data_IF_116140848024
#
_entry.id   IF_116140848024
#
_cell.length_a   1.000
_cell.length_b   1.000
_cell.length_c   1.000
_cell.angle_alpha   90.00
_cell.angle_beta   90.00
_cell.angle_gamma   90.00
#
_symmetry.space_group_name_H-M   'P 1'
#
loop_
_entity.id
_entity.type
_entity.pdbx_description
1 polymer ?
#
# COMPACT_ATOMS: atom_id res chain seq x y z
N UNK A 1 23.93 2.68 8.45
CA UNK A 1 23.30 2.79 7.52
C UNK A 1 22.35 1.61 7.60
N UNK A 2 21.23 0.97 7.55
CA UNK A 2 20.82 -0.48 8.17
C UNK A 2 20.39 -1.04 6.35
N UNK A 3 21.05 -2.40 6.09
CA UNK A 3 20.63 -2.52 4.72
C UNK A 3 18.95 -3.19 4.84
N UNK A 4 18.00 -3.08 3.83
CA UNK A 4 16.85 -3.38 3.98
C UNK A 4 17.16 -5.24 3.61
N UNK A 5 15.95 -5.86 4.82
CA UNK A 5 16.22 -7.00 4.16
C UNK A 5 14.64 -7.53 3.59
N UNK A 6 14.67 -8.39 2.56
CA UNK A 6 13.44 -8.64 2.15
C UNK A 6 13.40 -9.89 2.09
N UNK A 7 12.20 -10.28 2.71
CA UNK A 7 11.88 -11.79 2.79
C UNK A 7 9.98 -11.98 2.25
N UNK A 8 10.54 -12.90 1.36
CA UNK A 8 9.56 -14.04 0.58
C UNK A 8 9.15 -15.01 1.19
N UNK A 9 8.41 -15.37 1.99
CA UNK A 9 7.05 -16.14 2.12
C UNK A 9 6.68 -17.38 1.38
N UNK A 10 5.55 -16.26 0.78
CA UNK A 10 4.78 -17.32 -0.54
C UNK A 10 5.65 -17.13 -1.59
N UNK A 11 4.84 -18.47 -2.33
CA UNK A 11 5.04 -18.69 -3.27
C UNK A 11 3.43 -18.90 -4.38
N UNK A 12 3.36 -18.33 -5.28
CA UNK A 12 2.59 -18.50 -5.67
C UNK A 12 2.18 -19.84 -7.38
N UNK A 13 0.91 -20.06 -6.53
CA UNK A 13 0.75 -21.68 -7.12
C UNK A 13 -0.26 -20.78 -8.68
N UNK A 14 0.61 -21.39 -9.70
CA UNK A 14 -0.51 -20.86 -11.01
C UNK A 14 -1.03 -21.33 -11.33
N UNK A 15 -0.99 -22.53 -11.00
CA UNK A 15 -2.51 -23.67 -11.19
C UNK A 15 -3.39 -23.12 -10.69
N UNK A 16 -3.33 -23.06 -9.55
CA UNK A 16 -4.61 -22.32 -8.51
C UNK A 16 -4.87 -20.89 -8.78
N UNK A 17 -3.98 -19.91 -9.08
CA UNK A 17 -4.53 -18.66 -10.18
C UNK A 17 -4.98 -18.90 -11.25
N UNK A 18 -4.37 -19.88 -12.41
CA UNK A 18 -5.55 -19.96 -13.49
C UNK A 18 -6.67 -20.46 -12.85
N UNK A 19 -6.88 -20.97 -12.29
CA UNK A 19 -8.31 -21.97 -12.08
C UNK A 19 -9.36 -21.09 -11.13
N UNK A 20 -8.68 -20.59 -10.33
CA UNK A 20 -9.56 -18.91 -9.47
C UNK A 20 -9.72 -17.84 -11.10
N UNK A 21 -8.97 -17.21 -11.57
CA UNK A 21 -9.40 -16.72 -12.70
C UNK A 21 -10.50 -17.59 -13.98
N UNK A 22 -10.04 -18.74 -13.80
CA UNK A 22 -11.09 -19.34 -14.91
C UNK A 22 -12.43 -18.99 -14.74
N UNK A 23 -12.73 -19.48 -13.55
CA UNK A 23 -13.95 -19.90 -12.52
C UNK A 23 -14.68 -18.15 -12.85
N UNK A 24 -13.61 -17.18 -12.17
CA UNK A 24 -14.47 -15.89 -12.03
C UNK A 24 -15.41 -15.53 -13.19
N UNK A 25 -14.51 -15.96 -14.28
CA UNK A 25 -14.16 -15.08 -15.81
C UNK A 25 -16.05 -15.53 -16.41
N UNK A 26 -16.01 -17.18 -16.29
CA UNK A 26 -16.73 -18.05 -16.73
C UNK A 26 -18.33 -18.01 -15.79
N UNK A 27 -17.88 -17.13 -14.93
CA UNK A 27 -19.12 -17.06 -14.11
C UNK A 27 -20.20 -16.26 -15.11
N UNK A 28 -21.43 -16.81 -14.43
CA UNK A 28 -22.69 -16.06 -15.21
C UNK A 28 -22.21 -14.37 -14.82
N UNK A 29 -22.28 -13.50 -13.96
CA UNK A 29 -21.47 -12.36 -13.56
C UNK A 29 -20.33 -12.35 -13.80
N UNK A 30 -19.73 -12.14 -14.78
CA UNK A 30 -18.28 -12.37 -15.17
C UNK A 30 -17.17 -11.34 -14.19
N UNK A 31 -16.40 -12.06 -13.39
CA UNK A 31 -15.61 -11.17 -12.49
C UNK A 31 -14.14 -11.69 -12.09
N UNK A 32 -13.20 -10.30 -11.66
CA UNK A 32 -11.94 -11.16 -11.37
C UNK A 32 -11.79 -10.66 -9.65
N UNK A 33 -10.99 -11.26 -8.66
CA UNK A 33 -10.43 -10.53 -7.56
C UNK A 33 -9.57 -9.53 -8.00
N UNK A 34 -9.99 -8.10 -7.12
CA UNK A 34 -8.86 -7.67 -7.14
C UNK A 34 -7.33 -7.27 -7.07
N UNK A 35 -7.50 -8.18 -6.11
CA UNK A 35 -5.89 -8.77 -6.03
C UNK A 35 -4.68 -8.96 -7.18
N UNK A 36 -5.28 -9.03 -8.49
CA UNK A 36 -4.75 -9.46 -9.69
C UNK A 36 -4.36 -8.19 -10.51
N UNK A 37 -5.20 -7.14 -10.02
CA UNK A 37 -4.64 -5.68 -10.38
C UNK A 37 -3.52 -4.83 -10.11
N UNK A 38 -2.65 -5.85 -8.92
CA UNK A 38 -2.04 -4.96 -8.24
C UNK A 38 -0.47 -5.47 -8.78
N UNK A 39 -0.38 -5.94 -9.91
CA UNK A 39 1.20 -6.25 -10.64
C UNK A 39 1.52 -4.62 -11.20
N UNK A 40 2.72 -5.05 -11.75
CA UNK A 40 3.77 -4.12 -11.77
C UNK A 40 3.45 -3.12 -12.84
N UNK A 41 2.26 -3.58 -13.59
CA UNK A 41 1.56 -2.51 -14.89
C UNK A 41 0.42 -1.50 -13.66
N UNK A 42 -0.67 -2.64 -13.19
CA UNK A 42 -1.73 -2.20 -12.36
C UNK A 42 -1.35 -1.05 -11.33
N UNK A 43 -0.04 -1.55 -10.99
CA UNK A 43 0.48 -0.54 -9.48
C UNK A 43 0.70 0.96 -10.44
N UNK A 44 1.48 1.02 -11.20
CA UNK A 44 1.85 2.05 -12.54
C UNK A 44 0.14 2.86 -12.92
N UNK A 45 0.08 2.27 -13.26
CA UNK A 45 -1.83 2.23 -14.13
C UNK A 45 -2.57 3.34 -12.47
N UNK A 46 -2.71 2.61 -11.35
CA UNK A 46 -3.25 3.06 -10.32
C UNK A 46 -2.36 4.64 -9.88
N UNK A 47 -0.99 4.51 -9.83
CA UNK A 47 -0.21 5.77 -9.54
C UNK A 47 -0.92 6.92 -10.26
N UNK A 48 -1.17 6.62 -11.86
CA UNK A 48 -1.64 7.49 -12.75
C UNK A 48 -3.08 7.96 -12.25
N UNK A 49 -3.65 6.72 -11.83
CA UNK A 49 -5.12 7.34 -11.66
C UNK A 49 -5.22 8.39 -10.20
N UNK A 50 -3.75 8.22 -9.09
CA UNK A 50 -3.86 8.52 -8.08
C UNK A 50 -3.79 10.62 -8.35
N UNK A 51 -3.11 10.63 -9.48
CA UNK A 51 -3.10 12.31 -10.13
C UNK A 51 -3.90 12.99 -10.57
N UNK A 52 -5.47 11.86 -11.30
CA UNK A 52 -6.73 12.58 -11.54
C UNK A 52 -7.43 13.54 -10.47
N UNK A 53 -7.63 14.84 -10.96
CA UNK A 53 -8.40 15.42 -10.24
C UNK A 53 -9.65 14.86 -9.81
N UNK A 54 -10.61 13.88 -10.06
CA UNK A 54 -11.48 13.14 -9.78
C UNK A 54 -10.65 12.38 -8.68
N UNK A 55 -10.00 11.80 -8.22
CA UNK A 55 -9.67 11.04 -7.25
C UNK A 55 -8.86 11.53 -6.52
N UNK A 56 -9.91 12.17 -5.59
CA UNK A 56 -9.68 12.93 -4.47
C UNK A 56 -9.00 12.37 -3.06
N UNK A 57 -9.13 10.80 -3.02
CA UNK A 57 -8.61 10.14 -1.57
C UNK A 57 -7.28 10.50 -1.38
N UNK A 58 -6.03 10.37 -2.17
CA UNK A 58 -4.96 10.33 -1.88
C UNK A 58 -4.47 12.27 -1.44
N UNK A 59 -4.92 12.95 -2.23
CA UNK A 59 -4.70 14.47 -1.94
C UNK A 59 -5.55 14.59 -0.63
N UNK A 60 -6.85 13.95 -0.17
CA UNK A 60 -7.35 14.15 1.60
C UNK A 60 -6.66 13.81 2.18
N UNK A 61 -5.83 12.31 1.95
CA UNK A 61 -5.22 11.85 2.93
C UNK A 61 -3.69 12.22 3.37
N UNK A 62 -3.16 12.54 2.34
CA UNK A 62 -1.90 13.84 2.33
C UNK A 62 -2.08 14.76 2.70
N UNK A 63 -3.30 15.51 2.99
CA UNK A 63 -3.55 16.67 3.78
C UNK A 63 -4.15 16.23 5.02
N UNK A 64 -4.69 15.33 5.36
CA UNK A 64 -4.54 15.03 7.19
C UNK A 64 -2.91 14.29 8.06
N UNK A 65 -2.35 13.64 6.91
CA UNK A 65 -0.82 13.49 7.66
C UNK A 65 -0.17 15.26 7.67
N UNK A 66 -0.13 15.93 6.38
CA UNK A 66 0.06 16.95 6.39
C UNK A 66 -0.24 17.64 7.94
N UNK A 67 -1.42 17.93 8.13
CA UNK A 67 -2.17 18.72 9.39
C UNK A 67 -1.95 18.01 10.02
N UNK A 68 -1.89 16.77 10.66
CA UNK A 68 -1.61 15.79 11.89
C UNK A 68 -0.64 14.95 12.83
N UNK A 69 0.17 14.90 11.18
CA UNK A 69 1.39 14.09 11.55
C UNK A 69 2.06 13.67 12.92
N UNK A 70 2.26 14.96 12.90
CA UNK A 70 3.11 15.40 14.15
C UNK A 70 2.25 15.33 15.36
N UNK A 71 0.95 15.01 15.57
CA UNK A 71 -0.26 14.95 16.71
C UNK A 71 -0.13 13.33 17.04
N UNK A 72 -0.05 12.61 15.65
CA UNK A 72 -0.09 11.44 15.50
C UNK A 72 1.38 10.55 15.81
N UNK A 73 2.30 10.86 15.79
CA UNK A 73 3.77 10.85 16.67
C UNK A 73 3.41 10.96 17.52
N UNK A 74 3.02 12.32 18.45
CA UNK A 74 2.72 12.41 19.90
C UNK A 74 2.51 11.17 20.38
N UNK A 75 1.41 10.71 19.80
CA UNK A 75 0.28 9.92 20.55
C UNK A 75 0.73 8.37 20.51
N UNK A 76 2.08 7.96 19.69
CA UNK A 76 2.87 6.99 19.64
C UNK A 76 3.80 6.80 20.87
N UNK A 77 3.62 5.57 21.88
CA UNK A 77 4.63 5.48 22.76
C UNK A 77 6.55 5.51 22.02
N UNK A 78 7.19 5.94 23.15
CA UNK A 78 8.16 6.06 22.95
C UNK A 78 8.91 4.55 22.04
N UNK A 79 10.07 4.77 21.17
CA UNK A 79 10.51 3.10 20.62
C UNK A 79 9.50 2.87 19.66
N UNK A 80 8.32 3.10 19.70
CA UNK A 80 7.51 1.79 18.81
C UNK A 80 7.88 1.95 17.47
N UNK A 81 7.42 0.49 17.06
CA UNK A 81 7.54 0.31 15.97
C UNK A 81 6.37 0.28 14.65
N UNK A 82 6.99 1.05 13.52
CA UNK A 82 5.44 1.14 12.25
C UNK A 82 5.92 -0.18 11.80
N UNK A 83 4.38 -0.57 11.16
CA UNK A 83 4.31 -1.12 10.50
C UNK A 83 3.25 -0.97 9.51
N UNK A 84 3.87 -0.56 8.04
CA UNK A 84 2.71 -0.10 6.87
C UNK A 84 2.74 -1.35 6.43
N UNK A 85 1.36 -1.98 6.11
CA UNK A 85 0.85 -2.95 5.59
C UNK A 85 -0.03 -2.42 4.24
N UNK A 86 0.89 -3.03 2.64
CA UNK A 86 0.56 -2.04 1.92
C UNK A 86 1.30 -0.79 1.60
N UNK A 87 2.36 -0.88 1.74
CA UNK A 87 3.13 0.58 1.88
C UNK A 87 3.48 1.08 -0.12
N UNK A 88 2.84 0.22 -0.39
CA UNK A 88 3.23 1.05 -1.97
C UNK A 88 4.45 1.24 -2.55
N UNK A 89 4.27 3.06 -2.88
CA UNK A 89 5.82 3.56 -2.67
C UNK A 89 6.25 4.19 -1.82
N UNK A 90 5.87 3.71 -0.51
CA UNK A 90 6.48 4.52 0.62
C UNK A 90 6.33 5.71 1.19
N UNK A 91 5.37 6.42 -0.16
CA UNK A 91 5.35 7.60 0.30
C UNK A 91 4.79 8.41 1.72
N UNK A 92 4.06 8.01 1.95
CA UNK A 92 3.19 8.07 3.16
C UNK A 92 4.05 7.87 4.46
N UNK A 93 4.32 6.86 4.73
CA UNK A 93 5.91 5.99 5.44
C UNK A 93 6.71 7.19 5.39
N UNK A 94 7.45 7.65 4.77
CA UNK A 94 8.55 8.51 4.75
C UNK A 94 7.92 9.86 5.00
N UNK A 95 6.69 10.32 4.69
CA UNK A 95 6.48 11.71 5.26
C UNK A 95 5.94 11.58 6.80
N UNK A 96 5.60 10.48 7.39
CA UNK A 96 5.43 10.19 9.16
C UNK A 96 6.62 10.28 9.40
N UNK A 97 7.72 9.59 8.97
CA UNK A 97 9.64 9.50 9.38
C UNK A 97 9.80 11.00 9.63
N UNK A 98 9.61 11.86 9.21
CA UNK A 98 10.13 13.28 9.74
C UNK A 98 9.05 13.79 10.58
N UNK A 99 8.22 13.52 10.86
CA UNK A 99 7.20 13.51 12.33
C UNK A 99 8.17 12.37 13.54
N UNK A 100 8.58 11.27 13.37
CA UNK A 100 8.81 9.93 14.51
C UNK A 100 10.21 9.95 14.25
N UNK A 101 11.12 10.84 14.13
CA UNK A 101 12.37 11.34 14.09
C UNK A 101 13.28 9.98 15.17
N UNK A 102 12.39 9.99 16.05
CA UNK A 102 13.31 8.74 17.04
C UNK A 102 12.68 7.67 17.20
N UNK A 103 11.32 7.25 16.09
CA UNK A 103 11.34 5.46 16.02
C UNK A 103 11.66 4.63 15.25
N UNK A 104 11.29 3.79 15.17
CA UNK A 104 12.28 2.32 14.22
C UNK A 104 10.82 2.29 13.04
N UNK A 105 11.05 2.01 11.73
CA UNK A 105 10.17 1.43 11.13
C UNK A 105 10.78 0.06 10.57
#
# INVERSE_FOLDING_TARGET
MRTPQFVQLYQADHAVIRDELAQGLLASAAHTSPKYLYDALGSRLFEAITELPEYYPTRVESGIFARYGAAMAQALPPNATLIDLGAGNCNKAASLFECLASQRY
#
